data_IF_116409967175
#
_entry.id   IF_116409967175
#
_cell.length_a   1.000
_cell.length_b   1.000
_cell.length_c   1.000
_cell.angle_alpha   90.00
_cell.angle_beta   90.00
_cell.angle_gamma   90.00
#
_symmetry.space_group_name_H-M   'P 1'
#
loop_
_entity.id
_entity.type
_entity.pdbx_description
1 polymer ?
#
# COMPACT_ATOMS: atom_id res chain seq x y z
N UNK A 1 8.87 7.02 32.83
CA UNK A 1 7.17 7.76 31.93
C UNK A 1 8.10 7.27 30.15
N UNK A 2 9.07 7.69 29.88
CA UNK A 2 9.69 7.10 28.09
C UNK A 2 9.80 5.72 27.60
N UNK A 3 9.85 5.09 28.81
CA UNK A 3 9.81 3.89 28.79
C UNK A 3 8.54 2.84 28.33
N UNK A 4 7.75 3.49 28.77
CA UNK A 4 5.66 3.20 28.49
C UNK A 4 5.45 3.90 27.35
N UNK A 5 6.14 5.09 26.70
CA UNK A 5 5.71 5.61 25.88
C UNK A 5 6.44 4.83 24.71
N UNK A 6 7.84 4.12 24.60
CA UNK A 6 8.17 3.98 23.38
C UNK A 6 7.62 2.31 23.60
N UNK A 7 6.93 1.54 24.44
CA UNK A 7 6.47 0.59 24.27
C UNK A 7 4.92 0.54 23.93
N UNK A 8 4.44 1.66 23.93
CA UNK A 8 2.89 1.94 23.40
C UNK A 8 3.24 1.95 21.92
N UNK A 9 4.14 2.47 21.76
CA UNK A 9 4.74 3.33 20.28
C UNK A 9 4.78 2.41 19.31
N UNK A 10 5.71 1.34 19.89
CA UNK A 10 5.70 0.03 19.61
C UNK A 10 4.26 -0.92 18.70
N UNK A 11 3.50 -1.10 20.08
CA UNK A 11 2.52 -1.91 20.07
C UNK A 11 1.71 -1.16 18.79
N UNK A 12 1.19 0.06 18.65
CA UNK A 12 0.82 0.86 18.17
C UNK A 12 1.25 0.62 16.74
N UNK A 13 2.59 0.66 16.11
CA UNK A 13 3.04 0.45 15.17
C UNK A 13 2.49 -0.99 14.70
N UNK A 14 3.07 -2.32 15.68
CA UNK A 14 2.72 -3.54 14.87
C UNK A 14 1.18 -3.82 14.57
N UNK A 15 0.10 -2.75 15.55
CA UNK A 15 -1.49 -2.56 15.39
C UNK A 15 -1.88 -2.35 13.80
N UNK A 16 -1.01 -1.19 13.69
CA UNK A 16 -1.56 -0.74 12.36
C UNK A 16 -1.08 -1.38 11.15
N UNK A 17 0.88 -1.61 11.00
CA UNK A 17 0.90 -2.64 10.08
C UNK A 17 0.31 -4.09 9.84
N UNK A 18 -0.37 -4.81 11.08
CA UNK A 18 -1.27 -5.94 10.63
C UNK A 18 -2.66 -5.53 10.80
N UNK A 19 -3.01 -4.82 10.95
CA UNK A 19 -4.04 -4.20 10.60
C UNK A 19 -4.77 -4.45 9.19
N UNK A 20 -3.84 -3.54 8.25
CA UNK A 20 -3.68 -3.18 6.79
C UNK A 20 -3.18 -4.48 6.08
N UNK A 21 -3.80 -4.57 5.18
CA UNK A 21 -3.65 -5.77 4.31
C UNK A 21 -2.29 -5.75 3.63
N UNK A 22 -2.19 -4.41 2.86
CA UNK A 22 -0.87 -4.15 2.01
C UNK A 22 0.34 -4.01 2.78
N UNK A 23 0.16 -3.33 4.22
CA UNK A 23 1.10 -3.10 5.03
C UNK A 23 1.62 -4.44 5.76
N UNK A 24 0.49 -5.49 5.89
CA UNK A 24 1.01 -6.88 6.37
C UNK A 24 1.24 -7.75 5.63
N UNK A 25 1.57 -8.04 4.18
CA UNK A 25 1.90 -8.70 3.13
C UNK A 25 3.44 -7.93 3.01
N UNK A 26 3.61 -6.56 2.99
CA UNK A 26 4.81 -6.02 3.15
C UNK A 26 5.85 -6.40 4.29
N UNK A 27 5.42 -6.68 4.96
CA UNK A 27 5.88 -7.08 7.02
C UNK A 27 6.36 -8.24 6.82
N UNK A 28 5.43 -9.58 5.99
CA UNK A 28 5.41 -10.87 6.25
C UNK A 28 6.99 -11.16 4.81
N UNK A 29 6.58 -10.26 3.55
CA UNK A 29 7.69 -10.41 2.65
C UNK A 29 9.30 -9.91 3.32
N UNK A 30 8.78 -8.95 3.59
CA UNK A 30 10.30 -8.86 4.87
C UNK A 30 11.00 -9.92 5.44
N UNK A 31 9.63 -10.27 6.52
CA UNK A 31 10.42 -11.37 7.80
C UNK A 31 10.82 -12.49 7.13
N UNK A 32 9.47 -13.38 6.05
CA UNK A 32 9.24 -14.47 5.75
C UNK A 32 10.77 -14.93 4.79
N UNK A 33 10.40 -13.70 3.18
CA UNK A 33 11.34 -14.17 2.14
C UNK A 33 12.91 -12.95 2.20
N UNK A 34 12.88 -12.27 3.48
CA UNK A 34 14.13 -11.09 3.35
C UNK A 34 13.94 -10.59 1.96
N UNK A 35 12.97 -10.14 1.65
CA UNK A 35 12.80 -9.29 0.73
C UNK A 35 12.06 -8.08 0.93
N UNK A 36 12.16 -6.90 0.21
CA UNK A 36 12.01 -5.36 0.47
C UNK A 36 11.54 -4.72 -0.99
N UNK A 37 10.63 -4.37 -0.85
CA UNK A 37 9.89 -3.73 -2.34
C UNK A 37 10.80 -2.20 -2.22
N UNK A 38 11.91 -2.22 -3.50
CA UNK A 38 12.96 -0.52 -3.27
C UNK A 38 12.13 0.20 -4.07
N UNK A 39 12.36 1.93 -3.85
CA UNK A 39 11.54 3.03 -4.07
C UNK A 39 12.04 2.65 -5.97
N UNK A 40 13.13 2.16 -6.49
CA UNK A 40 13.81 2.16 -7.61
C UNK A 40 13.16 0.96 -8.10
N UNK A 41 12.50 0.03 -7.63
CA UNK A 41 11.34 -0.88 -8.33
C UNK A 41 10.38 -1.08 -9.43
N UNK A 42 10.57 -1.26 -10.35
CA UNK A 42 9.53 -0.98 -11.52
C UNK A 42 8.77 -2.15 -11.97
N UNK A 43 7.46 -2.01 -12.26
CA UNK A 43 6.38 -2.63 -12.47
C UNK A 43 7.05 -3.55 -13.97
N UNK A 44 7.01 -4.64 -14.75
CA UNK A 44 7.41 -4.77 -16.14
C UNK A 44 5.87 -5.13 -16.46
N UNK A 45 4.69 -5.33 -15.93
CA UNK A 45 3.23 -5.62 -16.23
C UNK A 45 3.03 -4.97 -17.19
N UNK A 46 3.26 -4.47 -18.24
CA UNK A 46 2.64 -3.73 -19.30
C UNK A 46 1.30 -3.12 -19.24
N UNK A 47 0.51 -4.57 -19.40
CA UNK A 47 -0.59 -4.40 -19.24
C UNK A 47 -1.27 -3.89 -17.88
N UNK A 48 -0.80 -4.59 -17.11
CA UNK A 48 -0.90 -3.97 -15.60
C UNK A 48 -1.34 -2.11 -15.59
N UNK A 49 -0.07 -1.81 -15.62
CA UNK A 49 0.35 -0.30 -16.50
C UNK A 49 -0.20 0.62 -17.20
N UNK A 50 -0.66 -0.30 -18.17
CA UNK A 50 -1.93 0.25 -19.29
C UNK A 50 -3.28 0.88 -18.43
N UNK A 51 -3.50 -0.12 -17.41
CA UNK A 51 -5.34 -0.38 -16.35
C UNK A 51 -5.06 0.56 -15.62
N UNK A 52 -3.62 0.90 -15.09
CA UNK A 52 -3.42 2.36 -13.71
C UNK A 52 -3.80 3.39 -14.83
N UNK A 53 -3.22 3.42 -16.03
CA UNK A 53 -3.76 5.05 -16.22
C UNK A 53 -4.78 5.09 -16.79
N UNK A 54 -5.04 4.34 -17.69
CA UNK A 54 -6.63 4.20 -18.33
C UNK A 54 -7.37 4.93 -17.02
N UNK A 55 -7.55 4.13 -15.58
CA UNK A 55 -8.08 4.56 -14.36
C UNK A 55 -7.91 6.00 -13.91
N UNK A 56 -6.82 6.18 -14.03
CA UNK A 56 -6.12 7.86 -13.91
C UNK A 56 -6.65 8.55 -14.66
N UNK A 57 -7.23 8.37 -15.94
CA UNK A 57 -7.62 9.06 -16.78
C UNK A 57 -8.95 9.38 -16.57
N UNK A 58 -9.64 7.98 -16.48
CA UNK A 58 -11.10 8.62 -15.71
C UNK A 58 -11.34 8.95 -14.34
N UNK A 59 -10.33 9.39 -13.61
CA UNK A 59 -10.60 10.05 -12.45
C UNK A 59 -10.02 11.36 -12.96
N UNK A 60 -9.68 11.59 -13.60
CA UNK A 60 -9.36 13.20 -13.79
C UNK A 60 -10.58 14.05 -15.24
N UNK A 61 -11.18 13.11 -15.86
CA UNK A 61 -12.38 13.24 -16.55
C UNK A 61 -13.29 14.19 -15.53
N UNK A 62 -13.68 15.30 -15.66
CA UNK A 62 -14.72 16.12 -15.03
C UNK A 62 -15.93 15.79 -15.22
N UNK A 63 -16.46 15.29 -16.23
CA UNK A 63 -17.62 14.33 -16.66
C UNK A 63 -17.96 13.16 -15.73
N UNK A 64 -16.65 12.36 -15.12
CA UNK A 64 -16.59 11.24 -14.53
C UNK A 64 -17.81 11.05 -13.63
N UNK A 65 -18.35 9.37 -13.47
CA UNK A 65 -19.03 9.26 -12.58
C UNK A 65 -18.17 8.51 -11.42
N UNK A 66 -17.84 9.24 -10.49
CA UNK A 66 -16.54 8.72 -9.46
C UNK A 66 -17.89 7.66 -8.51
N UNK A 67 -18.80 7.56 -8.30
CA UNK A 67 -19.87 6.26 -7.74
C UNK A 67 -19.59 5.65 -8.91
N UNK A 68 -19.29 5.35 -9.73
CA UNK A 68 -19.49 4.13 -10.83
C UNK A 68 -17.73 3.58 -10.76
N UNK A 69 -16.72 4.62 -10.45
CA UNK A 69 -15.78 3.34 -10.31
C UNK A 69 -15.03 3.17 -9.26
N UNK A 70 -15.85 3.41 -7.88
CA UNK A 70 -15.67 2.76 -7.14
C UNK A 70 -16.45 1.61 -6.60
N UNK A 71 -17.01 0.96 -7.47
CA UNK A 71 -17.76 -0.77 -7.47
C UNK A 71 -16.65 -1.93 -7.93
#
# INVERSE_FOLDING_TARGET
MEKVNEVSSYINNAYKTLLNDIDRAIYIMDKKYNYKIHEEENLEDEQFLFEIVEINEEINNPDANIVELAK
#
